data_IF_245057929013
#
_entry.id   IF_245057929013
#
_cell.length_a   1.000
_cell.length_b   1.000
_cell.length_c   1.000
_cell.angle_alpha   90.00
_cell.angle_beta   90.00
_cell.angle_gamma   90.00
#
_symmetry.space_group_name_H-M   'P 1'
#
loop_
_entity.id
_entity.type
_entity.pdbx_description
1 polymer ?
#
# COMPACT_ATOMS: atom_id res chain seq x y z
N UNK A 1 4.48 -13.36 18.42
CA UNK A 1 3.33 -11.96 18.65
C UNK A 1 3.84 -11.05 17.32
N UNK A 2 2.62 -11.27 16.49
CA UNK A 2 2.22 -10.20 15.96
C UNK A 2 1.53 -8.97 16.22
N UNK A 3 2.30 -7.83 15.86
CA UNK A 3 1.83 -6.42 16.55
C UNK A 3 1.35 -6.11 15.50
N UNK A 4 -0.12 -5.17 16.08
CA UNK A 4 -1.04 -4.58 15.20
C UNK A 4 -0.07 -3.53 14.48
N UNK A 5 -0.42 -3.33 12.79
CA UNK A 5 0.52 -2.45 12.50
C UNK A 5 -0.11 -1.16 12.93
N UNK A 6 0.91 -0.28 12.85
CA UNK A 6 0.20 1.30 13.51
C UNK A 6 0.95 2.58 12.12
N UNK A 7 0.65 3.36 12.25
CA UNK A 7 0.69 4.73 11.24
C UNK A 7 2.87 4.44 11.36
N UNK A 8 3.09 4.49 9.84
CA UNK A 8 4.55 4.10 9.67
C UNK A 8 4.86 3.20 9.28
N UNK A 9 4.40 2.08 10.33
CA UNK A 9 4.76 0.76 9.59
C UNK A 9 4.65 0.54 8.21
N UNK A 10 5.45 -0.73 7.89
CA UNK A 10 5.35 -0.85 5.76
C UNK A 10 5.19 -2.41 5.95
N UNK A 11 3.99 -2.43 5.37
CA UNK A 11 3.20 -3.60 5.19
C UNK A 11 3.56 -4.17 3.80
N UNK A 12 4.11 -5.80 3.36
CA UNK A 12 4.02 -6.44 2.10
C UNK A 12 3.52 -6.74 2.07
N UNK A 13 2.56 -6.87 0.51
CA UNK A 13 1.50 -7.55 -0.07
C UNK A 13 2.32 -8.84 -0.78
N UNK A 14 1.07 -10.05 -1.00
CA UNK A 14 1.63 -11.20 -1.29
C UNK A 14 1.96 -11.02 -3.22
N UNK A 15 1.81 -10.16 -3.35
CA UNK A 15 2.12 -9.60 -4.50
C UNK A 15 3.42 -8.78 -4.76
N UNK A 16 4.23 -8.72 -3.88
CA UNK A 16 5.11 -8.04 -3.52
C UNK A 16 5.33 -6.32 -3.82
N UNK A 17 3.79 -6.41 -3.34
CA UNK A 17 3.63 -4.32 -3.28
C UNK A 17 4.08 -3.91 -1.56
N UNK A 18 4.75 -3.02 -1.39
CA UNK A 18 5.11 -2.46 -0.62
C UNK A 18 4.17 -0.97 0.18
N UNK A 19 3.53 -1.56 1.09
CA UNK A 19 2.53 0.12 1.44
C UNK A 19 3.11 0.31 2.46
N UNK A 20 2.85 1.46 2.96
CA UNK A 20 2.76 2.76 4.13
C UNK A 20 1.43 2.85 5.04
N UNK A 21 1.61 2.42 6.13
CA UNK A 21 0.30 2.13 7.10
C UNK A 21 0.52 3.74 6.80
N UNK A 22 -1.21 4.35 7.38
CA UNK A 22 -1.60 5.34 7.55
C UNK A 22 -2.89 5.63 8.33
N UNK A 23 -2.88 6.83 8.86
CA UNK A 23 -4.20 6.94 10.29
C UNK A 23 -3.50 5.83 11.59
N UNK A 24 -3.92 6.24 12.84
CA UNK A 24 -3.85 6.28 14.10
C UNK A 24 -5.39 4.57 14.13
N UNK A 25 -6.31 5.13 13.50
CA UNK A 25 -7.63 4.01 13.75
C UNK A 25 -7.80 3.59 12.37
N UNK A 26 -8.17 2.15 12.21
CA UNK A 26 -7.82 1.04 11.41
C UNK A 26 -9.47 0.14 11.31
N UNK A 27 -10.38 -0.31 10.75
CA UNK A 27 -11.33 -0.97 10.90
C UNK A 27 -10.94 -2.33 11.41
N UNK A 28 -11.29 -2.84 12.56
CA UNK A 28 -11.26 -4.44 13.01
C UNK A 28 -10.78 -5.67 12.39
N UNK A 29 -11.01 -5.18 10.78
CA UNK A 29 -11.15 -6.81 10.02
C UNK A 29 -10.26 -6.03 8.55
N UNK A 30 -9.25 -4.83 8.93
CA UNK A 30 -8.42 -4.16 7.57
C UNK A 30 -7.48 -3.04 8.43
N UNK A 31 -6.38 -2.77 7.36
CA UNK A 31 -5.65 -1.83 7.72
C UNK A 31 -5.24 -0.91 6.39
N UNK A 32 -5.80 0.48 6.85
CA UNK A 32 -5.31 1.53 6.24
C UNK A 32 -4.02 1.91 5.76
N UNK A 33 -3.48 1.81 4.07
CA UNK A 33 -2.02 1.89 3.59
C UNK A 33 -2.49 2.00 2.26
N UNK A 34 -1.08 3.15 1.66
CA UNK A 34 -1.20 3.63 0.85
C UNK A 34 0.43 2.57 0.14
N UNK A 35 0.45 2.46 -1.66
CA UNK A 35 1.68 1.57 -2.13
C UNK A 35 2.70 2.81 -1.95
N UNK A 36 3.31 2.06 -1.62
CA UNK A 36 4.74 3.25 -1.42
C UNK A 36 5.96 2.52 -2.40
N UNK A 37 6.48 1.07 -2.39
CA UNK A 37 7.38 0.21 -3.49
C UNK A 37 6.65 -0.55 -4.16
N UNK A 38 6.84 -0.61 -5.50
CA UNK A 38 6.28 -1.75 -6.44
C UNK A 38 7.76 -2.29 -7.03
N UNK A 39 7.54 -3.04 -7.71
CA UNK A 39 8.75 -3.92 -8.59
C UNK A 39 8.63 -3.20 -9.43
N UNK A 40 9.97 -2.93 -10.16
CA UNK A 40 10.81 -2.26 -10.82
C UNK A 40 12.04 -2.76 -11.61
N UNK A 41 12.26 -3.40 -12.69
CA UNK A 41 13.88 -3.75 -12.88
C UNK A 41 14.30 -2.49 -12.95
N UNK A 42 14.03 -1.28 -13.14
CA UNK A 42 14.88 -0.10 -13.20
C UNK A 42 14.87 0.82 -11.92
N UNK A 43 14.29 -0.31 -10.42
CA UNK A 43 14.16 0.55 -8.82
C UNK A 43 15.45 0.30 -8.51
N UNK A 44 15.97 1.58 -7.17
CA UNK A 44 17.13 1.51 -7.20
C UNK A 44 17.13 0.80 -5.82
N UNK A 45 15.82 0.01 -5.43
CA UNK A 45 15.53 -0.36 -4.14
C UNK A 45 15.79 -1.76 -4.14
N UNK A 46 16.40 -2.46 -3.18
CA UNK A 46 16.56 -4.07 -3.51
C UNK A 46 16.03 -4.62 -1.86
N UNK A 47 15.47 -5.20 -2.10
CA UNK A 47 14.88 -6.06 -0.97
C UNK A 47 14.77 -7.34 -1.12
N UNK A 48 15.00 -8.85 -0.48
CA UNK A 48 14.59 -9.84 -1.33
C UNK A 48 15.24 -10.09 -2.85
N UNK A 49 16.34 -9.76 -3.35
CA UNK A 49 16.44 -10.21 -4.65
C UNK A 49 15.60 -9.52 -5.65
N UNK A 50 14.35 -8.73 -5.40
CA UNK A 50 13.59 -8.04 -5.88
C UNK A 50 14.10 -6.55 -5.94
N UNK A 51 14.10 -5.81 -6.87
CA UNK A 51 14.08 -4.56 -7.32
C UNK A 51 12.90 -3.84 -7.19
N UNK A 52 13.00 -2.49 -6.77
CA UNK A 52 11.59 -1.94 -6.14
C UNK A 52 11.89 -0.25 -6.39
N UNK A 53 10.65 0.72 -7.58
CA UNK A 53 10.58 2.06 -7.60
C UNK A 53 9.83 2.53 -6.18
N UNK A 54 10.33 3.46 -6.04
CA UNK A 54 9.34 4.55 -4.90
C UNK A 54 8.40 5.31 -5.69
N UNK A 55 7.15 5.17 -4.93
CA UNK A 55 6.01 6.04 -5.84
C UNK A 55 5.70 7.58 -4.52
N UNK A 56 5.66 8.11 -5.83
CA UNK A 56 5.85 9.42 -4.49
C UNK A 56 4.64 10.07 -4.99
N UNK A 57 4.03 10.22 -6.10
CA UNK A 57 3.10 10.82 -6.05
C UNK A 57 1.97 10.16 -5.65
N UNK A 58 0.71 10.59 -4.88
CA UNK A 58 -0.36 10.27 -4.41
C UNK A 58 -1.35 9.89 -5.45
N UNK A 59 -1.50 10.91 -6.63
CA UNK A 59 -2.06 10.27 -8.04
C UNK A 59 -1.65 9.08 -8.74
N UNK A 60 -0.07 8.93 -8.83
CA UNK A 60 0.30 7.81 -9.31
C UNK A 60 0.06 6.66 -8.16
N UNK A 61 -0.24 6.66 -6.83
CA UNK A 61 -0.43 5.85 -6.23
C UNK A 61 -1.74 5.16 -6.53
N UNK A 62 -2.87 6.18 -6.66
CA UNK A 62 -3.73 5.85 -6.48
C UNK A 62 -4.24 4.90 -8.28
N UNK A 63 -3.90 5.44 -9.57
CA UNK A 63 -3.95 5.52 -10.32
C UNK A 63 -2.98 3.83 -10.57
N UNK A 64 -1.59 3.48 -10.38
CA UNK A 64 -1.13 2.54 -9.88
C UNK A 64 -2.04 1.43 -9.52
N UNK A 65 -2.41 1.60 -8.57
CA UNK A 65 -3.60 0.71 -7.74
C UNK A 65 -4.53 0.26 -8.20
N UNK A 66 -5.85 1.16 -8.93
CA UNK A 66 -6.56 1.33 -9.21
C UNK A 66 -6.09 0.48 -11.03
N UNK A 67 -5.48 0.55 -11.77
CA UNK A 67 -5.04 -0.08 -13.00
C UNK A 67 -4.31 -1.48 -12.77
N UNK A 68 -3.85 -1.79 -12.12
CA UNK A 68 -2.82 -3.27 -11.80
C UNK A 68 -3.36 -4.34 -10.29
N UNK A 69 -4.25 -3.22 -9.29
CA UNK A 69 -4.68 -4.37 -8.23
C UNK A 69 -5.52 -3.56 -7.61
N UNK A 70 -6.64 -3.52 -8.56
CA UNK A 70 -8.05 -3.19 -7.95
C UNK A 70 -8.44 -3.65 -6.97
N UNK A 71 -8.12 -5.16 -6.73
CA UNK A 71 -8.30 -5.44 -5.49
C UNK A 71 -8.35 -4.73 -3.93
N UNK A 72 -7.04 -4.28 -4.29
CA UNK A 72 -6.55 -3.54 -3.04
C UNK A 72 -7.44 -2.32 -2.85
N UNK A 73 -8.18 -1.63 -3.78
CA UNK A 73 -8.93 -0.82 -3.85
C UNK A 73 -10.11 -0.98 -2.39
N UNK A 74 -10.51 -0.43 -1.44
CA UNK A 74 -11.52 -0.37 -0.86
C UNK A 74 -12.04 0.74 -0.75
N UNK A 75 -13.62 1.25 -0.89
CA UNK A 75 -14.62 1.84 -1.04
C UNK A 75 -15.14 2.09 0.64
N UNK A 76 -14.29 3.56 1.07
CA UNK A 76 -14.89 3.54 2.35
C UNK A 76 -16.52 4.58 2.32
N UNK A 77 -17.01 3.86 2.66
CA UNK A 77 -18.19 4.05 2.86
C UNK A 77 -18.96 5.23 3.30
N UNK A 78 -18.22 5.72 4.50
CA UNK A 78 -17.93 6.65 5.82
C UNK A 78 -17.71 8.12 5.01
N UNK A 79 -16.53 8.04 4.43
CA UNK A 79 -15.84 9.28 4.23
C UNK A 79 -16.19 9.30 2.40
N UNK A 80 -16.59 8.97 1.81
CA UNK A 80 -17.13 8.57 0.26
C UNK A 80 -16.19 8.90 -0.73
N UNK A 81 -14.93 7.93 -0.07
CA UNK A 81 -13.66 8.69 -0.56
C UNK A 81 -12.74 6.85 -0.77
N UNK A 82 -12.10 6.98 -2.00
CA UNK A 82 -11.48 5.75 -2.41
C UNK A 82 -10.25 5.71 -1.57
N UNK A 83 -10.02 4.49 -0.97
CA UNK A 83 -8.66 4.27 -0.10
C UNK A 83 -8.49 2.91 -0.53
N UNK A 84 -6.77 2.82 -0.45
CA UNK A 84 -6.31 1.80 -1.05
C UNK A 84 -6.14 0.78 0.36
N UNK A 85 -6.88 -0.20 0.55
CA UNK A 85 -6.94 -1.45 1.46
C UNK A 85 -5.94 -3.12 1.48
N UNK A 86 -5.09 -3.57 2.31
CA UNK A 86 -5.28 -4.96 2.61
C UNK A 86 -5.55 -5.47 4.04
#
# INVERSE_FOLDING_TARGET
MVRYPMEGDLIESIDNLIFDVKGFLHPSDRVIAYVRFVPSVNGDRIRCGLRFRKIYSLFERDSFIKSHFPEYMYYDMVFNKRITLK
#
